data_IF_355650223853
#
_entry.id   IF_355650223853
#
_cell.length_a   1.000
_cell.length_b   1.000
_cell.length_c   1.000
_cell.angle_alpha   90.00
_cell.angle_beta   90.00
_cell.angle_gamma   90.00
#
_symmetry.space_group_name_H-M   'P 1'
#
loop_
_entity.id
_entity.type
_entity.pdbx_description
1 polymer ?
#
# COMPACT_ATOMS: atom_id res chain seq x y z
N UNK A 1 15.66 -6.31 60.56
CA UNK A 1 15.45 -7.17 59.68
C UNK A 1 14.37 -6.20 58.64
N UNK A 2 14.95 -5.68 57.71
CA UNK A 2 13.74 -5.26 56.57
C UNK A 2 14.09 -6.47 54.96
N UNK A 3 12.95 -7.25 54.79
CA UNK A 3 12.26 -7.77 53.80
C UNK A 3 12.46 -6.93 52.53
N UNK A 4 13.74 -7.35 51.52
CA UNK A 4 12.98 -6.62 49.90
C UNK A 4 12.31 -7.56 49.23
N UNK A 5 11.47 -7.25 49.40
CA UNK A 5 10.45 -7.77 48.34
C UNK A 5 11.39 -7.58 46.40
N UNK A 6 11.28 -8.78 46.00
CA UNK A 6 11.98 -8.59 44.61
C UNK A 6 10.53 -8.59 43.72
N UNK A 7 10.60 -7.63 42.82
CA UNK A 7 9.38 -7.75 41.89
C UNK A 7 10.11 -7.88 40.81
N UNK A 8 9.64 -9.78 40.39
CA UNK A 8 10.14 -10.28 39.29
C UNK A 8 8.96 -9.90 38.27
N UNK A 9 9.95 -8.88 37.45
CA UNK A 9 9.27 -8.50 35.94
C UNK A 9 9.10 -9.53 34.93
N UNK A 10 8.03 -9.83 34.28
CA UNK A 10 7.67 -10.98 33.57
C UNK A 10 7.77 -10.17 31.97
N UNK A 11 9.54 -10.53 31.56
CA UNK A 11 9.35 -9.74 30.27
C UNK A 11 8.82 -10.83 29.41
N UNK A 12 7.33 -10.57 29.21
CA UNK A 12 6.74 -11.25 27.72
C UNK A 12 7.93 -10.43 26.39
N UNK A 13 8.44 -11.74 26.41
CA UNK A 13 9.61 -11.63 24.56
C UNK A 13 8.43 -11.69 23.89
N UNK A 14 8.16 -10.99 22.97
CA UNK A 14 7.05 -11.60 21.92
C UNK A 14 8.15 -11.96 20.76
N UNK A 15 7.73 -13.48 20.58
CA UNK A 15 8.42 -14.17 20.27
C UNK A 15 7.66 -13.94 18.53
N UNK A 16 8.32 -13.18 18.07
CA UNK A 16 7.99 -12.74 16.33
C UNK A 16 8.05 -14.26 15.61
N UNK A 17 7.59 -14.93 15.28
CA UNK A 17 7.53 -16.09 14.65
C UNK A 17 7.31 -15.50 13.05
N UNK A 18 8.86 -16.06 12.80
CA UNK A 18 8.90 -15.80 11.53
C UNK A 18 8.76 -16.82 10.66
N UNK A 19 7.16 -17.04 10.33
CA UNK A 19 6.68 -17.94 9.49
C UNK A 19 7.62 -18.11 8.08
N UNK A 20 8.12 -19.04 7.72
CA UNK A 20 9.39 -19.50 6.06
C UNK A 20 8.16 -19.12 5.48
N UNK A 21 8.22 -17.96 4.72
CA UNK A 21 7.81 -17.71 3.60
C UNK A 21 8.47 -18.46 2.52
N UNK A 22 7.89 -19.69 2.32
CA UNK A 22 8.06 -20.41 0.90
C UNK A 22 8.15 -19.28 -0.43
N UNK A 23 9.18 -19.03 -0.65
CA UNK A 23 9.50 -18.61 -1.87
C UNK A 23 8.71 -19.04 -3.22
N UNK A 24 7.30 -18.67 -3.31
CA UNK A 24 6.36 -19.26 -3.86
C UNK A 24 6.56 -17.96 -4.93
N UNK A 25 7.60 -18.37 -6.55
CA UNK A 25 7.73 -17.18 -7.55
C UNK A 25 6.74 -16.45 -8.22
N UNK A 26 5.46 -17.16 -7.64
CA UNK A 26 4.19 -16.23 -7.79
C UNK A 26 3.43 -15.17 -6.95
N UNK A 27 4.20 -15.22 -5.85
CA UNK A 27 3.45 -14.47 -4.92
C UNK A 27 4.06 -12.73 -5.07
N UNK A 28 2.74 -12.17 -5.42
CA UNK A 28 3.09 -10.48 -5.87
C UNK A 28 2.89 -10.42 -7.09
N UNK A 29 2.80 -11.47 -8.03
CA UNK A 29 2.75 -10.92 -9.46
C UNK A 29 1.21 -9.91 -9.61
N UNK A 30 1.14 -9.05 -10.62
CA UNK A 30 -0.02 -8.19 -10.71
C UNK A 30 -1.18 -9.06 -11.21
N UNK A 31 -2.24 -8.90 -10.30
CA UNK A 31 -3.29 -9.52 -10.88
C UNK A 31 -4.62 -8.44 -11.14
N UNK A 32 -4.81 -8.15 -12.20
CA UNK A 32 -6.21 -7.25 -12.91
C UNK A 32 -7.17 -7.76 -12.33
N UNK A 33 -8.38 -6.98 -11.50
CA UNK A 33 -9.79 -7.81 -11.30
C UNK A 33 -10.72 -6.86 -12.20
N UNK A 34 -11.59 -7.75 -12.87
CA UNK A 34 -12.06 -7.18 -13.68
C UNK A 34 -13.07 -6.31 -13.45
N UNK A 35 -13.77 -6.86 -12.25
CA UNK A 35 -14.58 -6.77 -11.31
C UNK A 35 -15.00 -5.02 -11.41
N UNK A 36 -13.77 -4.60 -10.67
CA UNK A 36 -13.25 -3.21 -10.60
C UNK A 36 -12.09 -2.42 -11.90
N UNK A 37 -11.47 -3.25 -12.11
CA UNK A 37 -10.46 -2.91 -13.28
C UNK A 37 -9.64 -2.51 -12.81
N UNK A 38 -9.48 -2.94 -11.45
CA UNK A 38 -8.36 -2.46 -10.89
C UNK A 38 -7.04 -3.43 -10.48
N UNK A 39 -5.48 -3.05 -10.27
CA UNK A 39 -4.96 -3.66 -10.24
C UNK A 39 -4.29 -4.27 -9.22
N UNK A 40 -4.07 -5.18 -8.27
CA UNK A 40 -3.13 -5.67 -7.12
C UNK A 40 -1.94 -6.44 -7.28
N UNK A 41 -0.86 -5.82 -6.66
CA UNK A 41 0.36 -6.38 -6.92
C UNK A 41 1.50 -6.55 -5.67
N UNK A 42 2.75 -7.57 -5.80
CA UNK A 42 3.89 -6.93 -5.17
C UNK A 42 3.58 -7.26 -3.59
N UNK A 43 3.84 -6.13 -2.62
CA UNK A 43 3.44 -6.06 -1.02
C UNK A 43 2.19 -6.11 -0.28
N UNK A 44 1.23 -5.59 -1.34
CA UNK A 44 0.25 -5.24 -1.28
C UNK A 44 -0.85 -6.48 -1.52
N UNK A 45 -0.22 -7.53 -2.90
CA UNK A 45 -0.90 -8.27 -2.97
C UNK A 45 -0.68 -9.78 -2.06
N UNK A 46 0.74 -9.70 -1.41
CA UNK A 46 1.45 -10.70 -0.51
C UNK A 46 0.45 -10.81 0.49
N UNK A 47 0.05 -9.11 1.18
CA UNK A 47 -0.72 -8.91 2.34
C UNK A 47 -1.77 -9.30 1.99
N UNK A 48 -2.27 -9.06 1.16
CA UNK A 48 -4.00 -9.15 0.77
C UNK A 48 -4.10 -10.86 0.84
N UNK A 49 -3.54 -11.62 0.40
CA UNK A 49 -3.39 -12.67 0.14
C UNK A 49 -3.27 -13.68 1.17
N UNK A 50 -2.35 -13.46 1.62
CA UNK A 50 -1.91 -13.94 3.46
C UNK A 50 -3.31 -13.46 5.02
N UNK A 51 -3.88 -12.13 4.22
CA UNK A 51 -5.11 -11.69 5.41
C UNK A 51 -6.44 -12.90 5.07
N UNK A 52 -6.57 -13.49 3.85
CA UNK A 52 -7.74 -13.58 3.49
C UNK A 52 -8.26 -12.97 2.09
N UNK A 53 -7.90 -12.42 1.45
CA UNK A 53 -7.90 -11.72 0.44
C UNK A 53 -9.22 -11.20 0.11
N UNK A 54 -10.33 -11.60 -1.05
CA UNK A 54 -11.53 -11.33 -0.94
C UNK A 54 -12.72 -11.45 0.23
N UNK A 55 -12.56 -12.12 0.62
CA UNK A 55 -13.70 -12.00 2.11
C UNK A 55 -12.93 -11.81 3.53
N UNK A 56 -12.02 -10.94 3.52
CA UNK A 56 -11.55 -9.89 4.46
C UNK A 56 -11.26 -8.21 3.68
N UNK A 57 -10.55 -8.69 3.00
CA UNK A 57 -10.13 -7.14 2.53
C UNK A 57 -11.30 -6.39 1.22
N UNK A 58 -12.09 -7.37 0.36
CA UNK A 58 -12.58 -7.51 -1.06
C UNK A 58 -11.70 -6.98 -1.97
N UNK A 59 -13.01 -6.67 -3.44
CA UNK A 59 -11.84 -6.05 -4.06
C UNK A 59 -10.95 -4.77 -4.06
N UNK A 60 -10.16 -4.38 -4.75
CA UNK A 60 -9.39 -3.46 -5.02
C UNK A 60 -10.24 -2.37 -5.91
N UNK A 61 -9.83 -1.33 -5.21
CA UNK A 61 -10.87 -0.30 -5.54
C UNK A 61 -10.61 1.30 -6.06
N UNK A 62 -9.13 1.21 -5.94
CA UNK A 62 -8.20 2.02 -6.25
C UNK A 62 -6.67 1.48 -7.29
N UNK A 63 -6.05 2.11 -7.83
CA UNK A 63 -4.61 1.62 -8.16
C UNK A 63 -3.53 2.21 -6.92
N UNK A 64 -2.00 1.70 -6.42
CA UNK A 64 -1.70 2.14 -5.39
C UNK A 64 -1.29 3.79 -5.65
N UNK A 65 -1.55 4.95 -4.64
CA UNK A 65 -1.18 6.16 -4.91
C UNK A 65 -0.54 6.62 -3.54
N UNK A 66 0.06 7.86 -3.46
CA UNK A 66 0.76 8.68 -2.40
C UNK A 66 -0.60 9.41 -1.35
N UNK A 67 -0.15 8.38 -0.56
CA UNK A 67 -1.43 9.62 0.66
C UNK A 67 -0.07 9.79 1.99
N UNK A 68 -0.50 11.26 1.99
CA UNK A 68 0.49 11.34 3.71
C UNK A 68 2.03 10.85 3.29
N UNK A 69 2.61 10.86 2.12
CA UNK A 69 3.83 10.75 2.17
C UNK A 69 3.78 8.67 2.27
N UNK A 70 2.88 8.56 1.78
CA UNK A 70 3.71 6.93 1.86
C UNK A 70 2.55 6.15 0.58
N UNK A 71 2.94 4.92 -0.14
CA UNK A 71 2.20 4.49 -0.85
C UNK A 71 0.54 3.78 -0.23
N UNK A 72 -0.28 3.92 -0.73
CA UNK A 72 -1.17 3.12 -0.23
C UNK A 72 -2.53 2.71 -1.48
N UNK A 73 -3.30 1.41 -0.85
CA UNK A 73 -4.02 0.96 -1.69
C UNK A 73 -5.73 1.19 -0.77
N UNK A 74 -6.57 1.11 -1.43
CA UNK A 74 -8.08 1.15 -0.81
C UNK A 74 -8.56 0.20 -1.45
N UNK A 75 -9.36 -0.73 -0.46
CA UNK A 75 -10.01 -1.84 -1.08
C UNK A 75 -11.79 -1.81 -0.68
N UNK A 76 -12.74 -2.28 -0.69
CA UNK A 76 -13.71 -2.66 -0.50
C UNK A 76 -13.85 -2.85 1.47
N UNK A 77 -13.00 -3.31 2.27
CA UNK A 77 -13.22 -3.07 3.28
C UNK A 77 -11.85 -2.69 4.33
N UNK A 78 -10.72 -2.19 3.73
CA UNK A 78 -9.57 -2.09 4.02
C UNK A 78 -8.94 -0.84 3.22
N UNK A 79 -7.91 -0.36 4.09
CA UNK A 79 -7.01 0.74 3.25
C UNK A 79 -5.74 -0.10 3.63
N UNK A 80 -4.99 -0.70 2.57
CA UNK A 80 -3.47 -0.86 2.61
C UNK A 80 -2.46 0.40 2.78
N UNK A 81 -1.10 0.04 3.49
CA UNK A 81 -0.33 1.02 3.56
C UNK A 81 0.90 0.58 3.43
N UNK A 82 1.87 1.27 2.52
CA UNK A 82 3.35 0.61 2.96
C UNK A 82 4.18 1.69 4.16
N UNK A 83 4.93 0.81 4.80
CA UNK A 83 5.61 1.29 5.72
C UNK A 83 6.80 1.15 5.47
N UNK A 84 7.69 2.36 4.84
CA UNK A 84 9.18 2.07 4.59
C UNK A 84 10.09 1.82 5.49
N UNK A 85 9.84 2.85 7.02
CA UNK A 85 10.91 2.07 7.63
C UNK A 85 10.73 0.90 8.24
N UNK A 86 9.85 0.30 8.50
CA UNK A 86 9.81 -0.90 8.99
C UNK A 86 9.50 -1.98 7.80
N UNK A 87 9.71 -1.62 6.47
CA UNK A 87 9.68 -2.80 5.55
C UNK A 87 8.62 -3.37 4.93
N UNK A 88 7.33 -2.91 6.01
CA UNK A 88 6.41 -3.72 5.64
C UNK A 88 5.00 -2.97 5.40
N UNK A 89 3.78 -4.19 4.79
CA UNK A 89 2.33 -3.18 4.58
C UNK A 89 1.72 -3.76 5.94
N UNK A 90 0.96 -2.78 6.04
CA UNK A 90 0.01 -3.09 7.19
C UNK A 90 -1.65 -2.35 6.66
N UNK A 91 -2.45 -2.65 7.42
CA UNK A 91 -4.13 -2.20 7.47
C UNK A 91 -4.28 -0.95 7.85
N UNK A 92 -4.52 0.36 7.26
CA UNK A 92 -4.82 1.43 7.86
C UNK A 92 -6.12 1.59 8.47
N UNK A 93 -6.14 2.54 9.63
CA UNK A 93 -7.05 2.23 10.51
C UNK A 93 -8.50 3.19 10.13
N UNK A 94 -8.86 2.45 9.08
CA UNK A 94 -10.06 2.86 9.05
C UNK A 94 -11.79 2.74 9.46
N UNK A 95 -11.35 1.85 10.79
CA UNK A 95 -12.40 1.17 12.03
C UNK A 95 -12.24 2.32 12.83
N UNK A 96 -10.88 3.37 12.97
CA UNK A 96 -11.02 4.25 13.73
C UNK A 96 -11.73 5.37 13.04
N UNK A 97 -11.15 5.91 11.87
CA UNK A 97 -11.86 6.63 11.51
C UNK A 97 -13.68 6.29 11.41
N UNK A 98 -13.89 5.67 11.02
CA UNK A 98 -15.90 5.24 10.78
C UNK A 98 -15.93 5.12 12.23
N UNK A 99 -15.53 4.42 13.58
CA UNK A 99 -15.97 4.78 15.19
C UNK A 99 -16.03 6.76 15.28
N UNK A 100 -15.23 7.18 15.07
CA UNK A 100 -15.18 9.41 14.73
C UNK A 100 -16.38 9.22 14.80
N UNK A 101 -17.04 8.76 13.28
CA UNK A 101 -18.37 9.61 12.97
C UNK A 101 -19.84 8.33 13.14
N UNK A 102 -19.50 7.80 14.31
CA UNK A 102 -20.04 6.97 14.80
C UNK A 102 -21.52 7.50 16.42
N UNK A 103 -22.62 7.70 15.54
CA UNK A 103 -23.66 8.82 16.43
C UNK A 103 -23.65 7.96 18.19
N UNK A 104 -23.56 6.65 18.29
CA UNK A 104 -23.95 5.78 18.78
C UNK A 104 -22.38 5.65 20.10
N UNK A 105 -22.51 6.31 21.03
CA UNK A 105 -21.31 6.81 22.03
C UNK A 105 -21.10 5.79 22.82
N UNK A 106 -22.48 5.13 23.94
CA UNK A 106 -22.13 3.98 24.71
C UNK A 106 -20.93 2.73 24.77
N UNK A 107 -21.24 2.15 24.00
CA UNK A 107 -20.29 0.82 23.18
C UNK A 107 -18.76 1.05 23.03
N UNK A 108 -18.49 2.29 23.38
CA UNK A 108 -17.26 3.01 23.08
C UNK A 108 -16.58 3.95 24.28
N UNK A 109 -17.36 3.56 25.40
CA UNK A 109 -16.90 3.70 26.92
C UNK A 109 -16.29 2.68 27.10
N UNK A 110 -14.92 3.09 27.74
CA UNK A 110 -13.97 2.13 28.22
C UNK A 110 -14.47 1.22 29.44
N UNK A 111 -13.64 0.26 29.47
CA UNK A 111 -14.58 -1.16 30.32
C UNK A 111 -13.05 -1.14 31.45
N UNK A 112 -13.61 -1.93 32.77
CA UNK A 112 -13.19 -2.18 33.63
C UNK A 112 -12.12 -3.62 33.15
N UNK A 113 -12.48 -4.45 32.75
CA UNK A 113 -12.14 -5.55 32.32
C UNK A 113 -13.62 -6.61 31.91
N UNK A 114 -13.52 -7.59 31.39
CA UNK A 114 -14.27 -8.71 30.96
C UNK A 114 -15.37 -8.93 31.86
N UNK A 115 -16.87 -8.70 31.07
CA UNK A 115 -18.07 -9.04 32.39
C UNK A 115 -18.08 -10.75 32.29
N UNK A 116 -17.31 -11.50 31.38
CA UNK A 116 -17.94 -13.03 31.43
C UNK A 116 -16.45 -13.55 30.97
N UNK A 117 -16.12 -14.92 31.23
CA UNK A 117 -14.97 -15.60 31.12
C UNK A 117 -14.81 -15.89 29.95
N UNK A 118 -15.88 -16.27 29.11
CA UNK A 118 -15.79 -16.37 27.62
C UNK A 118 -15.00 -15.16 26.54
N UNK A 119 -14.76 -13.62 27.03
CA UNK A 119 -14.33 -12.83 26.97
C UNK A 119 -13.12 -12.86 26.78
N UNK A 120 -12.30 -12.18 26.11
CA UNK A 120 -11.34 -11.36 25.92
C UNK A 120 -11.12 -9.73 26.40
N UNK A 121 -10.57 -9.61 27.07
CA UNK A 121 -10.18 -7.91 27.57
C UNK A 121 -8.96 -7.64 27.01
N UNK A 122 -8.80 -6.24 26.45
CA UNK A 122 -7.38 -5.74 26.43
C UNK A 122 -7.40 -4.45 26.50
N UNK A 123 -6.05 -4.43 27.47
CA UNK A 123 -5.86 -3.74 28.62
C UNK A 123 -5.51 -2.05 27.39
N UNK A 124 -5.43 -2.45 26.26
CA UNK A 124 -4.61 -1.48 25.36
C UNK A 124 -5.51 -0.80 25.01
N UNK A 125 -7.00 -0.80 24.86
CA UNK A 125 -7.80 -0.20 24.54
C UNK A 125 -9.29 -0.18 25.15
N UNK A 126 -9.25 -1.04 26.32
CA UNK A 126 -10.08 -1.15 27.25
C UNK A 126 -11.66 -1.70 27.04
N UNK A 127 -11.66 -2.63 26.22
CA UNK A 127 -12.66 -3.19 25.25
C UNK A 127 -12.73 -4.56 24.90
N UNK A 128 -13.83 -5.47 25.42
CA UNK A 128 -14.04 -6.97 25.55
C UNK A 128 -14.15 -7.35 23.91
N UNK A 129 -14.03 -8.55 23.64
CA UNK A 129 -14.05 -9.08 22.52
C UNK A 129 -14.60 -11.29 22.59
N UNK A 130 -15.25 -11.50 22.45
CA UNK A 130 -16.18 -12.33 22.88
C UNK A 130 -17.18 -13.13 21.38
N UNK A 131 -17.72 -14.23 21.96
CA UNK A 131 -18.37 -14.98 20.99
C UNK A 131 -18.56 -14.92 19.39
N UNK A 132 -18.58 -15.00 18.27
CA UNK A 132 -18.76 -15.31 17.22
C UNK A 132 -17.33 -14.50 16.26
N UNK A 133 -17.56 -12.89 17.09
CA UNK A 133 -16.82 -12.19 16.75
C UNK A 133 -15.18 -12.09 17.13
N UNK A 134 -14.73 -12.65 18.16
CA UNK A 134 -13.94 -13.53 18.64
C UNK A 134 -13.35 -14.41 17.90
N UNK A 135 -14.34 -15.57 17.61
CA UNK A 135 -13.56 -16.64 16.90
C UNK A 135 -13.09 -16.03 15.55
N UNK A 136 -13.66 -15.46 14.67
CA UNK A 136 -13.61 -14.55 13.46
C UNK A 136 -12.26 -13.68 13.86
N UNK A 137 -11.81 -13.10 14.58
CA UNK A 137 -10.95 -12.17 14.74
C UNK A 137 -9.95 -13.49 15.28
N UNK A 138 -9.57 -14.13 15.63
CA UNK A 138 -8.48 -14.67 15.70
C UNK A 138 -8.24 -16.06 14.78
N UNK A 139 -9.02 -16.44 14.12
CA UNK A 139 -8.90 -16.85 12.52
C UNK A 139 -8.41 -16.54 11.75
N UNK A 140 -8.82 -14.90 11.64
CA UNK A 140 -8.07 -14.32 10.47
C UNK A 140 -7.12 -13.21 10.25
N UNK A 141 -6.23 -13.52 11.69
CA UNK A 141 -4.89 -12.67 11.16
C UNK A 141 -5.25 -11.47 12.72
N UNK A 142 -6.29 -11.51 13.57
CA UNK A 142 -6.05 -10.93 14.55
C UNK A 142 -5.50 -9.40 14.53
N UNK A 143 -4.86 -9.15 15.67
CA UNK A 143 -4.27 -8.11 16.01
C UNK A 143 -3.61 -7.71 14.55
N UNK A 144 -2.95 -8.02 13.91
CA UNK A 144 -2.16 -7.60 12.60
C UNK A 144 -3.02 -7.37 11.82
N UNK A 145 -4.34 -8.04 11.72
CA UNK A 145 -5.21 -7.40 10.09
C UNK A 145 -6.45 -6.32 10.91
N UNK A 146 -6.91 -6.63 12.12
CA UNK A 146 -7.88 -5.88 12.72
C UNK A 146 -7.60 -4.71 13.74
N UNK A 147 -6.37 -4.94 14.37
CA UNK A 147 -6.50 -3.93 15.80
C UNK A 147 -7.02 -4.77 16.79
N UNK A 148 -6.91 -3.91 17.84
CA UNK A 148 -7.74 -3.81 18.90
C UNK A 148 -8.95 -3.67 18.68
N UNK A 149 -10.18 -3.93 19.51
CA UNK A 149 -11.17 -3.44 19.61
C UNK A 149 -11.34 -1.86 20.12
N UNK A 150 -12.74 -1.19 19.47
CA UNK A 150 -12.66 0.21 19.95
C UNK A 150 -13.99 0.48 20.35
N UNK A 151 -14.93 -0.72 20.36
CA UNK A 151 -16.10 -0.75 21.30
C UNK A 151 -16.67 -1.79 21.84
N UNK A 152 -17.63 -1.94 22.35
CA UNK A 152 -18.47 -3.42 23.08
C UNK A 152 -19.16 -3.48 21.22
N UNK A 153 -20.03 -5.14 21.49
CA UNK A 153 -21.13 -5.02 20.67
C UNK A 153 -22.13 -4.18 20.62
N UNK A 154 -22.77 -3.70 19.61
CA UNK A 154 -24.20 -3.36 19.60
C UNK A 154 -24.86 -2.91 18.01
N UNK A 155 -25.88 -2.78 18.51
CA UNK A 155 -27.39 -2.69 17.16
C UNK A 155 -26.86 -1.52 16.35
N UNK A 156 -26.78 -1.50 15.09
CA UNK A 156 -26.10 0.13 14.35
C UNK A 156 -27.51 -0.47 12.86
N UNK A 157 -27.46 0.44 12.29
CA UNK A 157 -28.32 0.42 11.02
C UNK A 157 -27.16 0.80 10.20
N UNK A 158 -27.34 -0.51 9.07
CA UNK A 158 -25.97 -0.84 8.14
C UNK A 158 -26.57 0.71 6.77
N UNK A 159 -25.75 1.33 6.47
CA UNK A 159 -26.26 2.34 5.33
C UNK A 159 -26.38 2.23 4.34
N UNK A 160 -25.94 0.92 4.13
CA UNK A 160 -25.34 0.03 2.64
C UNK A 160 -27.13 -0.31 2.28
N UNK A 161 -27.67 -0.94 3.12
CA UNK A 161 -28.94 -1.92 3.10
C UNK A 161 -30.09 -1.96 3.58
N UNK A 162 -29.75 -0.69 4.21
CA UNK A 162 -30.90 -0.15 5.49
C UNK A 162 -31.32 -0.84 6.66
N UNK A 163 -30.37 -2.03 6.73
CA UNK A 163 -30.65 -2.92 7.59
C UNK A 163 -29.89 -2.86 9.32
N UNK A 164 -30.08 -3.43 10.09
CA UNK A 164 -30.10 -3.19 11.54
C UNK A 164 -29.01 -4.79 11.50
N UNK A 165 -27.91 -4.55 12.29
CA UNK A 165 -26.97 -5.73 12.21
C UNK A 165 -26.01 -5.12 14.08
N UNK A 166 -25.64 -6.47 14.36
CA UNK A 166 -25.13 -6.31 15.26
C UNK A 166 -23.29 -6.29 14.84
N UNK A 167 -22.72 -5.21 15.82
CA UNK A 167 -21.29 -4.94 15.16
C UNK A 167 -20.51 -4.28 15.98
N UNK A 168 -18.93 -4.82 15.77
CA UNK A 168 -18.27 -4.22 16.66
C UNK A 168 -17.23 -3.54 16.00
N UNK A 169 -16.53 -2.21 16.34
CA UNK A 169 -15.67 -1.50 15.77
C UNK A 169 -14.23 -1.94 16.35
N UNK A 170 -12.97 -1.85 15.19
CA UNK A 170 -11.60 -2.34 15.78
C UNK A 170 -10.81 -1.29 15.01
N UNK A 171 -9.54 -1.32 15.63
CA UNK A 171 -9.15 0.05 14.76
C UNK A 171 -9.22 0.29 13.22
N UNK A 172 -9.27 -0.93 12.84
CA UNK A 172 -9.01 -0.95 11.14
C UNK A 172 -10.06 -1.44 10.40
N UNK A 173 -11.42 -2.17 11.19
CA UNK A 173 -12.07 -2.73 10.68
C UNK A 173 -13.72 -2.25 11.19
N UNK A 174 -14.41 -2.39 11.34
CA UNK A 174 -16.00 -2.91 11.32
C UNK A 174 -16.23 -3.96 11.14
N UNK A 175 -16.79 -5.28 12.22
CA UNK A 175 -17.43 -6.53 12.37
C UNK A 175 -18.77 -6.28 12.27
N UNK A 176 -19.45 -7.33 11.22
CA UNK A 176 -21.02 -7.09 11.23
C UNK A 176 -21.84 -8.35 11.23
N UNK A 177 -22.75 -8.84 12.47
CA UNK A 177 -23.16 -9.75 12.54
C UNK A 177 -24.11 -9.99 11.05
N UNK A 178 -24.23 -11.20 10.22
CA UNK A 178 -25.74 -11.75 9.24
C UNK A 178 -26.10 -12.60 9.32
N UNK A 179 -26.97 -13.00 10.39
CA UNK A 179 -27.30 -14.34 11.07
C UNK A 179 -28.28 -15.09 9.55
N UNK A 180 -28.35 -14.32 8.38
CA UNK A 180 -29.53 -15.20 7.68
C UNK A 180 -28.66 -15.70 6.66
N UNK A 181 -27.13 -15.32 7.50
CA UNK A 181 -25.89 -16.28 6.17
C UNK A 181 -25.93 -17.26 6.55
N UNK A 182 -25.06 -18.46 5.71
CA UNK A 182 -24.64 -19.42 6.10
C UNK A 182 -23.14 -19.30 7.19
N UNK A 183 -23.23 -20.20 7.86
CA UNK A 183 -22.59 -20.04 9.58
C UNK A 183 -21.07 -19.45 9.29
N UNK A 184 -20.01 -20.06 7.85
CA UNK A 184 -18.92 -19.47 7.11
C UNK A 184 -19.27 -18.17 7.04
N UNK A 185 -19.95 -17.43 7.09
CA UNK A 185 -20.19 -15.66 6.68
C UNK A 185 -21.16 -15.00 7.28
N UNK A 186 -21.26 -15.96 8.38
CA UNK A 186 -22.03 -14.91 9.12
C UNK A 186 -21.74 -13.63 9.78
N UNK A 187 -20.38 -13.49 9.75
CA UNK A 187 -19.50 -12.92 10.54
C UNK A 187 -18.90 -11.68 8.92
N UNK A 188 -18.30 -10.71 8.66
CA UNK A 188 -17.88 -10.14 7.84
C UNK A 188 -18.09 -8.58 7.90
N UNK A 189 -17.18 -8.27 7.37
CA UNK A 189 -16.43 -6.63 7.56
C UNK A 189 -17.30 -5.48 7.47
N UNK A 190 -17.93 -4.55 7.63
CA UNK A 190 -18.28 -3.81 6.71
C UNK A 190 -17.07 -2.72 5.87
N UNK A 191 -18.13 -2.22 4.70
CA UNK A 191 -17.42 -1.69 3.62
C UNK A 191 -16.60 -0.67 3.71
N UNK A 192 -16.11 -0.54 5.29
CA UNK A 192 -15.17 0.89 5.58
C UNK A 192 -14.36 1.39 4.24
N UNK A 193 -13.53 0.98 3.06
CA UNK A 193 -13.09 1.53 2.24
C UNK A 193 -13.52 1.99 1.16
N UNK A 194 -14.68 1.61 0.87
CA UNK A 194 -15.39 2.43 -0.32
C UNK A 194 -16.08 3.67 0.77
N UNK A 195 -16.70 3.59 1.95
CA UNK A 195 -17.12 4.56 2.63
C UNK A 195 -16.34 5.84 3.08
N UNK A 196 -14.86 5.36 3.42
CA UNK A 196 -14.20 6.18 3.44
C UNK A 196 -13.52 7.40 2.17
N UNK A 197 -13.56 6.36 0.73
CA UNK A 197 -13.55 7.23 -0.74
C UNK A 197 -14.59 8.18 -0.70
N UNK A 198 -15.89 7.50 -0.65
CA UNK A 198 -17.14 8.29 -0.72
C UNK A 198 -17.13 9.50 -0.16
N UNK A 199 -16.56 9.51 1.61
CA UNK A 199 -16.81 10.46 2.10
C UNK A 199 -15.98 11.69 2.32
N UNK A 200 -14.91 11.43 1.99
CA UNK A 200 -13.37 11.83 1.54
C UNK A 200 -13.21 11.86 0.08
N UNK A 201 -13.50 11.63 -0.91
CA UNK A 201 -12.87 11.69 -2.21
C UNK A 201 -11.41 11.53 -2.36
N UNK A 202 -11.14 10.98 -1.65
CA UNK A 202 -9.51 11.00 -1.30
C UNK A 202 -8.87 9.93 -2.58
N UNK A 203 -9.73 9.68 -3.55
CA UNK A 203 -9.36 8.76 -4.68
C UNK A 203 -8.30 9.94 -5.88
N UNK A 204 -7.01 9.65 -6.44
CA UNK A 204 -6.56 10.21 -6.85
C UNK A 204 -6.99 10.51 -8.15
N UNK A 205 -7.37 11.86 -8.33
CA UNK A 205 -7.11 12.55 -9.70
C UNK A 205 -7.35 11.96 -11.07
N UNK A 206 -6.22 11.31 -10.53
CA UNK A 206 -4.83 10.41 -12.01
C UNK A 206 -5.25 9.24 -11.87
N UNK A 207 -6.10 8.76 -10.77
CA UNK A 207 -6.49 7.32 -10.97
C UNK A 207 -6.62 6.82 -12.25
N UNK A 208 -6.20 5.73 -12.88
CA UNK A 208 -6.69 5.23 -14.18
C UNK A 208 -7.64 4.85 -14.74
N UNK A 209 -9.03 5.33 -14.51
CA UNK A 209 -10.19 5.80 -15.01
C UNK A 209 -9.99 6.35 -16.40
N UNK A 210 -8.89 7.53 -16.35
CA UNK A 210 -8.89 7.78 -18.04
C UNK A 210 -8.05 6.82 -18.64
N UNK A 211 -7.48 5.48 -18.24
CA UNK A 211 -7.19 4.45 -19.19
C UNK A 211 -8.27 3.55 -19.24
N UNK A 212 -9.42 3.59 -18.13
CA UNK A 212 -10.59 1.96 -18.19
C UNK A 212 -10.96 2.56 -19.63
N UNK A 213 -11.39 3.96 -20.38
CA UNK A 213 -11.46 4.59 -20.85
C UNK A 213 -11.65 4.38 -22.39
N UNK A 214 -10.28 4.03 -22.44
CA UNK A 214 -9.43 3.26 -23.71
C UNK A 214 -9.49 1.66 -24.10
N UNK A 215 -9.90 1.11 -24.63
CA UNK A 215 -9.52 -0.58 -24.96
C UNK A 215 -8.11 -0.76 -25.01
N UNK A 216 -7.05 0.19 -24.26
CA UNK A 216 -5.55 0.10 -24.36
C UNK A 216 -5.50 -0.95 -23.38
N UNK A 217 -4.90 -2.05 -24.20
CA UNK A 217 -4.35 -3.27 -23.53
C UNK A 217 -3.62 -2.66 -22.82
N UNK A 218 -3.17 -3.27 -21.71
CA UNK A 218 -2.77 -3.32 -20.43
C UNK A 218 -0.92 -2.59 -20.76
N UNK A 219 -0.50 -3.68 -22.06
CA UNK A 219 1.21 -3.54 -22.13
C UNK A 219 1.74 -2.93 -22.88
N UNK A 220 0.22 -2.24 -23.45
CA UNK A 220 0.59 -1.04 -24.97
C UNK A 220 1.00 0.46 -24.20
N UNK A 221 0.51 0.55 -22.94
CA UNK A 221 1.11 2.12 -22.30
C UNK A 221 2.36 2.21 -21.55
N UNK A 222 2.72 0.65 -20.89
CA UNK A 222 4.09 0.51 -20.18
C UNK A 222 5.08 0.96 -20.87
N UNK A 223 6.17 1.92 -20.24
CA UNK A 223 7.39 2.02 -20.53
C UNK A 223 8.21 0.77 -20.64
N UNK A 224 9.24 0.43 -22.40
CA UNK A 224 9.69 -1.02 -22.27
C UNK A 224 11.11 -0.48 -22.59
N UNK A 225 11.68 0.71 -23.06
CA UNK A 225 13.21 0.79 -22.84
C UNK A 225 13.32 2.38 -22.56
N UNK A 226 14.37 2.77 -22.39
CA UNK A 226 14.54 4.33 -22.27
C UNK A 226 16.36 3.99 -22.61
N UNK A 227 16.72 5.54 -23.34
CA UNK A 227 18.06 5.71 -24.12
C UNK A 227 18.03 7.52 -23.48
N UNK A 228 19.13 7.71 -23.36
CA UNK A 228 19.59 9.05 -23.20
C UNK A 228 21.21 9.28 -23.73
N UNK A 229 21.09 8.90 -24.87
CA UNK A 229 22.33 8.96 -25.86
C UNK A 229 23.84 9.88 -25.55
N UNK A 230 23.67 11.03 -24.78
CA UNK A 230 24.96 11.68 -24.40
C UNK A 230 25.80 10.90 -23.32
N UNK A 231 24.96 10.18 -22.53
CA UNK A 231 25.40 9.53 -21.58
C UNK A 231 25.81 8.04 -21.78
N UNK A 232 25.30 7.52 -22.91
CA UNK A 232 25.36 6.16 -23.27
C UNK A 232 24.40 5.26 -22.46
N UNK A 233 23.12 5.76 -21.96
CA UNK A 233 22.10 5.11 -21.10
C UNK A 233 21.32 4.73 -22.65
N UNK A 234 21.17 2.81 -22.44
CA UNK A 234 20.19 2.16 -23.29
C UNK A 234 19.96 1.31 -22.49
N UNK A 235 18.62 0.87 -22.27
CA UNK A 235 18.44 -0.20 -21.63
C UNK A 235 17.06 -0.60 -21.36
N UNK A 236 16.56 -1.67 -21.12
CA UNK A 236 15.37 -2.03 -20.84
C UNK A 236 14.39 -1.55 -19.96
N UNK A 237 13.15 -1.39 -19.82
CA UNK A 237 12.72 -0.70 -18.70
C UNK A 237 11.59 -1.70 -17.97
N UNK A 238 11.37 -2.41 -16.95
CA UNK A 238 10.47 -3.00 -16.10
C UNK A 238 9.18 -2.89 -15.65
N UNK A 239 8.56 -2.87 -15.35
CA UNK A 239 7.17 -2.60 -14.50
C UNK A 239 7.87 -3.32 -12.91
N UNK A 240 8.06 -2.82 -11.77
CA UNK A 240 8.66 -3.41 -10.73
C UNK A 240 8.09 -2.87 -9.27
N UNK A 241 7.63 -3.66 -8.25
CA UNK A 241 7.01 -2.66 -7.25
C UNK A 241 7.68 -3.44 -6.24
N UNK A 242 7.25 -2.78 -4.57
CA UNK A 242 7.87 -3.24 -3.68
C UNK A 242 7.61 -4.35 -3.14
N UNK A 243 9.23 -4.92 -2.75
CA UNK A 243 8.90 -6.59 -1.90
C UNK A 243 10.30 -6.44 -1.19
N UNK A 244 9.74 -6.85 0.29
CA UNK A 244 10.55 -6.92 1.56
C UNK A 244 10.99 -6.11 1.90
N UNK A 245 10.60 -4.76 1.36
CA UNK A 245 10.83 -3.66 2.16
C UNK A 245 11.59 -2.72 1.53
N UNK A 246 11.89 -2.88 -0.08
CA UNK A 246 12.64 -2.15 -0.62
C UNK A 246 11.57 -2.54 -2.44
N UNK A 247 12.05 -1.22 -3.26
CA UNK A 247 11.66 -1.22 -4.85
C UNK A 247 12.58 -2.55 -4.97
N UNK A 248 11.82 -3.36 -5.91
CA UNK A 248 12.48 -4.24 -6.74
C UNK A 248 13.32 -4.24 -7.91
N UNK A 249 13.96 -3.22 -7.67
CA UNK A 249 14.83 -2.66 -8.71
C UNK A 249 16.19 -3.59 -9.26
N UNK A 250 15.88 -4.42 -10.56
CA UNK A 250 16.59 -5.20 -11.30
C UNK A 250 18.17 -4.23 -11.32
N UNK A 251 19.03 -5.90 -11.36
CA UNK A 251 20.19 -5.20 -11.66
C UNK A 251 20.66 -4.72 -12.74
N UNK A 252 19.78 -5.56 -14.26
CA UNK A 252 20.53 -5.12 -15.39
C UNK A 252 19.15 -4.34 -15.81
N UNK A 253 18.13 -3.53 -15.71
CA UNK A 253 17.00 -3.48 -16.32
C UNK A 253 16.66 -2.26 -15.30
N UNK A 254 15.91 -1.19 -15.59
CA UNK A 254 15.50 -0.08 -15.03
C UNK A 254 13.87 -0.38 -15.13
N UNK A 255 13.78 -0.39 -13.56
CA UNK A 255 12.33 -0.22 -12.81
C UNK A 255 11.42 0.91 -13.24
N UNK A 256 10.11 0.38 -13.99
CA UNK A 256 8.87 1.76 -13.89
C UNK A 256 8.22 1.24 -12.41
N UNK A 257 8.26 2.03 -11.06
CA UNK A 257 7.51 2.50 -10.06
C UNK A 257 6.03 2.23 -10.31
N UNK A 258 5.67 1.03 -10.51
CA UNK A 258 4.72 0.45 -10.82
C UNK A 258 3.83 0.03 -9.57
N UNK A 259 2.57 0.46 -8.89
CA UNK A 259 1.45 1.09 -9.76
C UNK A 259 1.36 2.12 -9.70
N UNK A 260 2.36 2.95 -8.98
CA UNK A 260 2.27 4.24 -8.52
C UNK A 260 2.44 5.48 -9.29
N UNK A 261 3.79 4.74 -10.20
CA UNK A 261 3.75 6.52 -11.43
C UNK A 261 3.42 6.56 -12.69
N UNK A 262 2.97 7.16 -13.17
CA UNK A 262 2.29 7.53 -14.40
C UNK A 262 3.06 6.90 -15.67
N UNK A 263 2.06 6.82 -16.81
CA UNK A 263 2.58 6.00 -17.81
C UNK A 263 2.82 7.09 -19.07
N UNK A 264 3.65 6.97 -20.10
CA UNK A 264 4.09 8.06 -21.02
C UNK A 264 2.67 8.44 -21.94
N UNK A 265 2.78 9.99 -22.15
CA UNK A 265 1.24 10.53 -22.69
C UNK A 265 0.90 10.50 -21.97
N UNK A 266 0.56 10.33 -20.46
CA UNK A 266 -0.37 10.45 -19.70
C UNK A 266 -0.11 11.44 -18.82
N UNK A 267 -0.80 12.47 -18.26
CA UNK A 267 -0.28 13.74 -17.25
C UNK A 267 0.16 13.11 -15.59
N UNK A 268 1.18 13.31 -15.25
CA UNK A 268 1.69 12.70 -13.79
C UNK A 268 3.28 11.95 -13.99
N UNK A 269 3.43 11.84 -13.22
CA UNK A 269 5.08 11.29 -12.93
C UNK A 269 5.39 9.94 -13.23
N UNK A 270 6.18 9.72 -14.41
CA UNK A 270 6.77 8.46 -14.54
C UNK A 270 7.96 8.22 -13.94
N UNK A 271 7.88 7.74 -12.99
CA UNK A 271 9.19 7.44 -11.87
C UNK A 271 9.89 6.02 -12.35
N UNK A 272 11.11 6.19 -12.63
CA UNK A 272 12.02 4.93 -13.03
C UNK A 272 13.34 4.76 -12.39
N UNK A 273 13.36 3.37 -11.81
CA UNK A 273 15.31 3.74 -10.97
C UNK A 273 15.94 2.70 -11.60
N UNK A 274 17.09 2.88 -11.36
CA UNK A 274 18.11 1.58 -11.71
C UNK A 274 19.55 1.73 -10.88
N UNK A 275 19.95 0.62 -10.26
CA UNK A 275 21.00 0.47 -9.88
C UNK A 275 22.74 1.02 -10.30
N UNK A 276 23.01 2.03 -9.44
CA UNK A 276 24.17 2.54 -9.89
C UNK A 276 25.85 1.60 -8.66
N UNK A 277 27.05 1.43 -9.60
CA UNK A 277 27.97 1.20 -8.75
C UNK A 277 28.85 -0.05 -8.94
N UNK A 278 28.23 -1.27 -9.60
CA UNK A 278 28.70 -2.02 -10.48
C UNK A 278 29.13 -2.14 -11.41
N UNK A 279 30.16 -2.79 -12.01
CA UNK A 279 30.24 -2.83 -13.70
C UNK A 279 29.55 -3.10 -14.84
N UNK A 280 28.47 -3.40 -14.46
CA UNK A 280 27.29 -3.66 -15.23
C UNK A 280 25.67 -3.27 -14.93
N UNK A 281 25.65 -2.04 -13.90
CA UNK A 281 24.60 -1.46 -13.69
C UNK A 281 24.32 -0.09 -14.55
N UNK A 282 22.57 -0.43 -14.67
CA UNK A 282 22.14 0.41 -15.77
C UNK A 282 22.56 2.24 -15.59
N UNK A 283 22.23 2.84 -14.72
CA UNK A 283 22.54 3.77 -14.22
C UNK A 283 24.01 4.49 -14.02
N UNK A 284 24.74 3.71 -14.13
CA UNK A 284 26.20 4.07 -13.75
C UNK A 284 26.71 5.89 -14.35
N UNK A 285 26.42 5.82 -15.87
CA UNK A 285 26.48 6.72 -16.16
C UNK A 285 25.41 8.18 -15.99
N UNK A 286 24.27 7.75 -15.39
CA UNK A 286 23.10 8.70 -14.97
C UNK A 286 23.73 10.28 -14.27
N UNK A 287 25.08 9.61 -13.37
CA UNK A 287 24.87 10.92 -12.72
C UNK A 287 26.09 12.28 -13.59
N UNK A 288 26.50 11.72 -15.10
CA UNK A 288 26.67 12.44 -15.76
C UNK A 288 25.72 13.48 -17.02
N UNK A 289 24.31 13.46 -16.17
CA UNK A 289 23.52 14.05 -17.02
C UNK A 289 23.42 16.01 -16.61
N UNK A 290 22.58 16.06 -17.68
CA UNK A 290 22.85 17.55 -17.84
C UNK A 290 21.43 17.72 -18.34
N UNK A 291 20.98 19.06 -17.63
CA UNK A 291 20.37 20.03 -17.81
C UNK A 291 19.66 19.83 -19.47
N UNK A 292 18.69 20.04 -20.24
CA UNK A 292 18.66 20.20 -21.58
C UNK A 292 19.15 18.60 -22.30
N UNK A 293 19.78 17.90 -21.86
CA UNK A 293 19.79 15.98 -22.29
C UNK A 293 18.45 15.64 -22.58
N UNK A 294 18.85 14.92 -23.76
CA UNK A 294 17.74 14.01 -24.68
C UNK A 294 17.45 12.54 -23.39
N UNK A 295 16.37 12.49 -23.45
CA UNK A 295 15.30 11.17 -23.15
C UNK A 295 14.59 10.95 -23.87
N UNK A 296 14.59 9.45 -24.48
CA UNK A 296 13.74 9.02 -25.08
C UNK A 296 13.03 7.51 -24.20
N UNK A 297 11.64 7.43 -24.09
CA UNK A 297 11.13 6.36 -23.82
C UNK A 297 10.55 5.84 -24.66
N UNK A 298 10.59 4.73 -24.52
CA UNK A 298 9.61 3.74 -25.61
C UNK A 298 8.48 2.79 -24.76
N UNK A 299 7.34 3.22 -25.80
CA UNK A 299 6.15 2.92 -25.00
C UNK A 299 5.01 2.18 -26.44
N UNK A 300 4.61 0.89 -26.17
CA UNK A 300 3.95 0.51 -27.09
C UNK A 300 4.47 0.82 -29.12
N UNK A 301 5.96 0.02 -28.80
CA UNK A 301 6.69 0.46 -29.95
C UNK A 301 6.80 1.82 -30.38
N UNK A 302 6.49 2.80 -30.10
CA UNK A 302 6.44 4.23 -30.00
C UNK A 302 7.37 5.03 -29.03
N UNK A 303 8.56 5.94 -30.04
CA UNK A 303 9.29 6.34 -28.80
C UNK A 303 9.01 7.90 -28.68
N UNK A 304 8.73 8.44 -27.26
CA UNK A 304 8.32 9.73 -26.91
C UNK A 304 10.00 10.70 -26.26
N UNK A 305 9.71 11.56 -26.94
CA UNK A 305 11.27 12.37 -26.42
C UNK A 305 10.97 13.48 -25.26
N UNK A 306 12.13 13.24 -24.39
CA UNK A 306 12.10 14.49 -22.75
C UNK A 306 13.03 15.18 -23.02
N UNK A 307 13.18 16.23 -22.33
CA UNK A 307 14.64 16.84 -21.92
C UNK A 307 14.60 17.22 -21.07
N UNK A 308 15.52 16.60 -20.45
CA UNK A 308 15.89 17.00 -18.63
C UNK A 308 15.78 18.49 -18.33
N UNK A 309 14.98 18.76 -17.42
CA UNK A 309 14.72 20.03 -16.88
C UNK A 309 15.25 20.06 -15.58
N UNK A 310 15.50 19.00 -14.39
CA UNK A 310 16.02 19.34 -13.58
C UNK A 310 16.48 18.36 -12.86
N UNK A 311 17.95 18.85 -12.15
CA UNK A 311 18.25 17.18 -11.46
C UNK A 311 18.82 18.29 -9.78
N UNK A 312 18.72 17.00 -9.02
CA UNK A 312 18.57 16.79 -7.93
C UNK A 312 19.97 16.10 -7.33
N UNK A 313 20.23 16.35 -5.48
CA UNK A 313 20.62 15.30 -5.21
C UNK A 313 19.93 15.49 -3.55
N UNK A 314 19.37 14.38 -3.07
CA UNK A 314 18.27 14.17 -2.24
C UNK A 314 18.73 13.54 -1.09
N UNK A 315 18.24 13.32 0.21
CA UNK A 315 18.44 12.30 0.98
C UNK A 315 17.18 10.85 0.96
N UNK A 316 17.17 9.59 1.17
CA UNK A 316 16.43 9.08 0.85
C UNK A 316 15.47 8.41 1.33
N UNK A 317 15.07 9.43 2.65
CA UNK A 317 13.77 9.92 2.74
C UNK A 317 12.93 10.98 2.08
N UNK A 318 13.56 11.50 1.92
CA UNK A 318 13.31 12.57 0.23
C UNK A 318 12.07 12.09 -0.39
N UNK A 319 10.99 11.79 -0.11
CA UNK A 319 9.77 10.81 -0.70
C UNK A 319 9.51 11.63 -1.70
N UNK A 320 9.34 13.12 -1.71
CA UNK A 320 8.13 14.02 -2.27
C UNK A 320 8.51 14.38 -3.82
N UNK A 321 9.20 13.55 -4.29
CA UNK A 321 9.85 13.44 -5.79
C UNK A 321 9.00 12.40 -6.57
N UNK A 322 8.61 11.17 -5.49
CA UNK A 322 7.48 10.28 -6.46
C UNK A 322 5.98 10.65 -6.61
N UNK A 323 5.48 11.85 -5.71
CA UNK A 323 4.49 12.68 -5.90
C UNK A 323 4.04 12.51 -7.33
N UNK A 324 2.73 12.39 -7.51
CA UNK A 324 2.05 12.32 -8.93
C UNK A 324 2.40 14.18 -9.12
N UNK A 325 2.09 14.25 -10.55
CA UNK A 325 2.65 15.70 -11.17
C UNK A 325 1.62 16.52 -11.68
N UNK A 326 0.83 17.24 -12.00
CA UNK A 326 -0.09 17.99 -12.78
C UNK A 326 0.01 17.93 -14.44
N UNK A 327 1.33 17.78 -14.65
CA UNK A 327 1.76 17.63 -15.85
C UNK A 327 2.62 16.38 -16.10
N UNK A 328 2.80 15.81 -17.66
CA UNK A 328 3.90 14.84 -17.69
C UNK A 328 5.24 15.11 -17.76
N UNK A 329 5.81 14.07 -16.15
CA UNK A 329 7.05 14.28 -16.15
C UNK A 329 7.55 13.41 -15.94
N UNK A 330 8.92 12.71 -16.55
CA UNK A 330 9.96 11.60 -15.98
C UNK A 330 10.79 11.98 -15.12
N UNK A 331 10.62 10.73 -13.94
CA UNK A 331 11.92 11.29 -13.04
C UNK A 331 12.88 9.95 -12.79
N UNK A 332 13.63 9.95 -13.47
CA UNK A 332 14.73 8.81 -13.23
C UNK A 332 15.39 9.05 -11.58
N UNK A 333 15.82 8.17 -10.71
CA UNK A 333 16.51 7.93 -9.87
C UNK A 333 17.54 7.10 -9.65
N UNK A 334 18.41 7.14 -9.18
CA UNK A 334 19.66 6.12 -8.18
C UNK A 334 20.10 6.55 -7.32
N UNK A 335 21.17 6.01 -6.75
CA UNK A 335 22.38 5.98 -5.83
C UNK A 335 23.22 6.64 -5.41
N UNK A 336 23.69 7.38 -5.10
CA UNK A 336 24.93 8.75 -5.08
C UNK A 336 25.33 8.86 -3.49
N UNK A 337 26.75 9.52 -3.11
CA UNK A 337 27.87 8.63 -4.21
C UNK A 337 28.15 7.44 -4.47
N UNK A 338 28.98 7.23 -5.99
CA UNK A 338 29.45 5.56 -5.61
C UNK A 338 30.08 5.00 -4.84
N UNK A 339 29.77 3.90 -4.36
CA UNK A 339 30.35 3.38 -3.22
C UNK A 339 29.90 4.17 -1.93
N UNK A 340 29.16 5.14 -1.82
CA UNK A 340 28.73 5.66 -0.34
C UNK A 340 27.06 5.00 -0.53
N UNK A 341 26.41 5.70 -1.22
CA UNK A 341 25.30 5.06 -1.96
C UNK A 341 24.33 6.23 -0.78
N UNK A 342 24.44 7.02 0.20
CA UNK A 342 23.88 8.19 1.65
C UNK A 342 23.04 8.99 0.76
N UNK A 343 22.88 9.44 -0.75
CA UNK A 343 21.71 10.10 -0.99
C UNK A 343 20.94 9.55 -2.32
N UNK A 344 20.29 10.12 -3.04
CA UNK A 344 19.32 9.93 -4.55
C UNK A 344 19.69 10.76 -5.25
N UNK A 345 20.18 10.75 -6.61
CA UNK A 345 20.70 11.28 -7.53
C UNK A 345 19.11 11.45 -8.55
N UNK A 346 18.50 12.27 -8.92
CA UNK A 346 17.59 12.42 -9.29
C UNK A 346 17.51 13.10 -10.45
N UNK A 347 17.33 13.03 -11.89
CA UNK A 347 16.77 13.41 -13.04
C UNK A 347 15.55 13.54 -13.75
N UNK A 348 14.77 14.72 -13.59
CA UNK A 348 13.75 14.83 -14.03
C UNK A 348 13.42 15.92 -15.64
N UNK A 349 12.75 14.96 -16.04
CA UNK A 349 12.65 15.21 -18.10
C UNK A 349 11.03 16.13 -18.28
N UNK A 350 10.99 16.86 -19.06
CA UNK A 350 9.90 17.25 -19.12
C UNK A 350 9.48 16.74 -21.11
N UNK A 351 8.17 16.59 -21.71
CA UNK A 351 8.15 16.12 -23.01
C UNK A 351 8.62 17.19 -23.73
N UNK A 352 9.27 17.11 -24.95
CA UNK A 352 9.64 17.89 -26.25
C UNK A 352 9.02 17.55 -27.00
N UNK A 353 8.04 18.75 -27.72
CA UNK A 353 7.53 18.92 -28.95
C UNK A 353 8.36 17.45 -29.97
#
# INVERSE_FOLDING_TARGET
MRRRMSVLGLLIALLVGTMPVAANTRAGTPVLFKETGHTLAYGFRQFWDGAGGLSIMGYPLTEVFIEDGRPVQYFERARLEWHANLGIVLAGHLGRWAADRSTTRAPFAPRSGAAYPTQIYFPESRHTLGGLFRQFWQNNGGLQVFGYPLSEEFLEVNQQDGKTYTVQYFERTRFEYHPDLPAKYQVSLGHLGRQYLEATGAAPRWSLDAVKSADVAWNAVRPTRIRMPRISLDTTVIEAGFSLGAWDVPRYSAAHYWPVAAYPGTAGNIVIAGHVGYRDTIFNYLPNARVGDELYLTSNGAERRYSVSEILTLLPEDTWVLNPTASEVVTLITCVPIGVYSHRLIVRATPKP
#
